data_IF_574610377434
#
_entry.id   IF_574610377434
#
_cell.length_a   1.000
_cell.length_b   1.000
_cell.length_c   1.000
_cell.angle_alpha   90.00
_cell.angle_beta   90.00
_cell.angle_gamma   90.00
#
_symmetry.space_group_name_H-M   'P 1'
#
loop_
_entity.id
_entity.type
_entity.pdbx_description
1 polymer ?
#
# COMPACT_ATOMS: atom_id res chain seq x y z
N UNK A 1 32.60 7.55 -2.59
CA UNK A 1 32.44 7.78 -3.99
C UNK A 1 31.54 6.82 -5.16
N UNK A 2 32.19 5.98 -5.01
CA UNK A 2 31.76 4.79 -5.87
C UNK A 2 30.61 4.03 -5.25
N UNK A 3 30.95 3.25 -3.68
CA UNK A 3 30.22 3.14 -3.48
C UNK A 3 28.75 3.72 -3.68
N UNK A 4 28.66 4.83 -3.43
CA UNK A 4 27.29 5.93 -3.37
C UNK A 4 26.60 5.68 -5.16
N UNK A 5 27.85 5.90 -5.57
CA UNK A 5 27.08 5.35 -7.09
C UNK A 5 26.46 4.36 -7.15
N UNK A 6 27.00 3.37 -6.93
CA UNK A 6 26.29 2.02 -7.09
C UNK A 6 24.96 2.04 -5.96
N UNK A 7 24.68 2.37 -5.08
CA UNK A 7 24.11 2.75 -4.22
C UNK A 7 22.72 3.22 -5.32
N UNK A 8 23.06 4.31 -5.73
CA UNK A 8 22.05 4.80 -6.64
C UNK A 8 21.62 4.05 -7.93
N UNK A 9 22.36 3.48 -8.55
CA UNK A 9 22.05 2.79 -9.40
C UNK A 9 21.44 1.38 -9.29
N UNK A 10 21.70 0.83 -8.29
CA UNK A 10 20.58 0.21 -7.76
C UNK A 10 19.23 0.39 -7.70
N UNK A 11 19.03 1.50 -7.08
CA UNK A 11 17.62 2.39 -6.67
C UNK A 11 17.09 2.92 -8.16
N UNK A 12 17.84 3.72 -8.98
CA UNK A 12 17.28 4.09 -10.43
C UNK A 12 17.10 2.62 -10.97
N UNK A 13 17.92 1.35 -10.90
CA UNK A 13 17.45 0.31 -12.03
C UNK A 13 15.68 0.14 -11.47
N UNK A 14 15.82 0.19 -10.09
CA UNK A 14 14.18 -0.13 -9.49
C UNK A 14 13.16 0.69 -9.67
N UNK A 15 13.51 1.79 -9.52
CA UNK A 15 12.02 2.95 -9.60
C UNK A 15 12.23 2.90 -11.43
N UNK A 16 12.64 3.07 -12.38
CA UNK A 16 12.86 2.65 -13.30
C UNK A 16 11.82 1.51 -13.84
N UNK A 17 12.24 0.38 -13.18
CA UNK A 17 11.13 -0.84 -13.45
C UNK A 17 9.49 -0.60 -13.09
N UNK A 18 10.18 0.28 -11.93
CA UNK A 18 8.27 0.69 -11.08
C UNK A 18 7.78 1.59 -12.07
N UNK A 19 8.31 2.41 -12.91
CA UNK A 19 7.77 3.61 -14.09
C UNK A 19 7.04 2.53 -14.84
N UNK A 20 7.76 2.04 -15.68
CA UNK A 20 7.89 0.95 -17.00
C UNK A 20 6.39 0.11 -16.66
N UNK A 21 6.22 -0.36 -15.06
CA UNK A 21 4.95 -1.19 -14.94
C UNK A 21 3.97 -0.14 -15.13
N UNK A 22 4.39 0.81 -14.40
CA UNK A 22 2.41 2.05 -14.39
C UNK A 22 2.64 2.27 -15.64
N UNK A 23 3.42 2.77 -16.95
CA UNK A 23 3.18 3.17 -18.14
C UNK A 23 2.51 2.08 -18.79
N UNK A 24 2.96 0.73 -18.76
CA UNK A 24 2.23 -0.88 -19.09
C UNK A 24 1.03 -0.87 -18.78
N UNK A 25 0.71 -0.29 -17.42
CA UNK A 25 -0.85 -0.37 -16.63
C UNK A 25 -1.57 0.86 -17.57
N UNK A 26 -0.99 2.01 -17.74
CA UNK A 26 -1.85 3.00 -18.24
C UNK A 26 -2.07 2.71 -19.50
N UNK A 27 -1.11 2.20 -20.24
CA UNK A 27 -1.17 1.74 -21.72
C UNK A 27 -2.82 0.57 -22.48
N UNK A 28 -2.85 -0.16 -21.19
CA UNK A 28 -3.51 -1.36 -21.40
C UNK A 28 -4.43 -1.24 -21.18
N UNK A 29 -4.97 -0.41 -20.21
CA UNK A 29 -5.88 -0.50 -18.89
C UNK A 29 -6.63 1.74 -18.73
N UNK A 30 -6.31 2.08 -19.48
CA UNK A 30 -6.27 3.42 -19.15
C UNK A 30 -7.40 3.81 -18.82
N UNK A 31 -8.81 3.48 -19.42
CA UNK A 31 -10.21 3.61 -18.89
C UNK A 31 -10.07 3.00 -17.56
N UNK A 32 -9.66 2.14 -16.81
CA UNK A 32 -9.31 1.68 -15.32
C UNK A 32 -8.53 2.93 -14.27
N UNK A 33 -7.58 2.93 -15.17
CA UNK A 33 -6.70 3.65 -14.54
C UNK A 33 -7.10 4.91 -14.20
N UNK A 34 -7.59 5.55 -15.47
CA UNK A 34 -8.10 7.29 -14.99
C UNK A 34 -9.68 7.31 -14.19
N UNK A 35 -10.07 5.76 -13.80
CA UNK A 35 -10.74 5.93 -12.81
C UNK A 35 -10.35 5.66 -11.64
N UNK A 36 -9.36 5.08 -11.43
CA UNK A 36 -8.72 4.83 -9.95
C UNK A 36 -7.87 6.34 -9.54
N UNK A 37 -7.65 6.89 -10.33
CA UNK A 37 -7.26 8.82 -10.18
C UNK A 37 -8.21 9.15 -9.40
N UNK A 38 -9.71 9.34 -10.03
CA UNK A 38 -10.51 9.79 -9.96
C UNK A 38 -11.14 9.22 -8.58
N UNK A 39 -11.22 8.37 -8.00
CA UNK A 39 -11.78 7.92 -6.72
C UNK A 39 -11.47 8.41 -5.63
N UNK A 40 -9.91 8.78 -5.59
CA UNK A 40 -8.90 9.67 -4.65
C UNK A 40 -10.17 11.01 -4.81
N UNK A 41 -10.40 11.68 -5.82
CA UNK A 41 -11.19 13.05 -5.54
C UNK A 41 -12.35 12.83 -5.45
N UNK A 42 -13.19 12.10 -5.81
CA UNK A 42 -14.73 12.09 -6.36
C UNK A 42 -15.38 10.74 -5.61
N UNK A 43 -15.86 10.59 -4.73
CA UNK A 43 -16.80 9.48 -4.21
C UNK A 43 -18.02 8.97 -4.76
N UNK A 44 -18.72 10.27 -5.81
CA UNK A 44 -19.69 9.71 -6.18
C UNK A 44 -19.64 8.71 -7.53
N UNK A 45 -18.37 8.63 -7.69
CA UNK A 45 -18.18 8.01 -9.06
C UNK A 45 -17.95 5.78 -8.33
N UNK A 46 -17.68 5.81 -7.28
CA UNK A 46 -17.83 4.44 -6.38
C UNK A 46 -19.13 4.17 -6.74
N UNK A 47 -19.68 4.32 -6.63
CA UNK A 47 -21.23 4.20 -7.12
C UNK A 47 -21.29 3.37 -8.00
N UNK A 48 -20.98 3.72 -9.71
CA UNK A 48 -21.24 3.21 -11.34
C UNK A 48 -20.38 2.28 -11.44
N UNK A 49 -19.16 1.58 -11.11
CA UNK A 49 -18.33 0.54 -11.15
C UNK A 49 -18.88 -0.72 -9.92
N UNK A 50 -19.76 -0.48 -9.10
CA UNK A 50 -20.12 -1.73 -8.46
C UNK A 50 -21.14 -2.74 -9.25
N UNK A 51 -21.44 -2.30 -10.34
CA UNK A 51 -21.97 -2.85 -11.48
C UNK A 51 -21.11 -4.11 -12.26
N UNK A 52 -19.88 -3.54 -12.58
CA UNK A 52 -19.11 -3.99 -13.29
C UNK A 52 -18.23 -5.53 -12.73
N UNK A 53 -18.49 -6.95 -13.17
CA UNK A 53 -17.93 -8.01 -12.60
C UNK A 53 -16.49 -7.48 -11.90
N UNK A 54 -16.37 -7.82 -10.58
CA UNK A 54 -15.23 -8.20 -9.86
C UNK A 54 -14.50 -9.11 -10.91
N UNK A 55 -13.45 -8.86 -11.84
CA UNK A 55 -12.92 -9.57 -12.19
C UNK A 55 -11.39 -8.89 -11.50
N UNK A 56 -10.49 -10.21 -10.82
CA UNK A 56 -9.30 -9.15 -10.47
C UNK A 56 -8.39 -9.13 -11.98
N UNK A 57 -8.31 -8.55 -12.67
CA UNK A 57 -7.73 -8.09 -13.83
C UNK A 57 -6.20 -8.19 -13.52
N UNK A 58 -5.52 -8.59 -14.62
CA UNK A 58 -3.93 -8.20 -14.25
C UNK A 58 -3.43 -6.37 -13.76
N UNK A 59 -4.70 -5.57 -14.50
CA UNK A 59 -4.55 -4.19 -13.77
C UNK A 59 -4.34 -4.07 -11.96
N UNK A 60 -5.27 -5.01 -11.06
CA UNK A 60 -4.72 -4.96 -10.27
C UNK A 60 -3.49 -5.39 -9.20
N UNK A 61 -3.46 -6.38 -10.11
CA UNK A 61 -2.29 -6.91 -9.98
C UNK A 61 -0.76 -6.59 -9.95
N UNK A 62 -0.64 -5.68 -11.01
CA UNK A 62 0.54 -5.24 -11.16
C UNK A 62 0.27 -3.70 -10.53
N UNK A 63 -0.35 -3.42 -10.31
CA UNK A 63 -0.62 -1.86 -9.26
C UNK A 63 -0.58 -2.15 -7.94
N UNK A 64 -0.76 -3.88 -7.77
CA UNK A 64 -0.31 -4.24 -6.08
C UNK A 64 1.36 -4.35 -5.91
N UNK A 65 1.76 -5.05 -7.07
CA UNK A 65 3.43 -5.05 -6.94
C UNK A 65 4.30 -3.71 -7.19
N UNK A 66 3.64 -2.65 -7.33
CA UNK A 66 4.19 -1.19 -7.36
C UNK A 66 3.67 -1.08 -6.13
N UNK A 67 2.90 -1.35 -5.44
CA UNK A 67 2.28 -0.25 -4.28
C UNK A 67 4.03 -0.93 -3.36
N UNK A 68 3.65 -2.43 -3.13
CA UNK A 68 4.50 -3.51 -2.46
C UNK A 68 5.98 -2.98 -2.49
N UNK A 69 6.63 -3.05 -3.80
CA UNK A 69 7.91 -2.85 -4.57
C UNK A 69 8.17 -1.21 -3.68
N UNK A 70 7.24 0.02 -3.89
CA UNK A 70 7.31 1.29 -3.66
C UNK A 70 7.47 1.39 -2.03
N UNK A 71 6.48 0.78 -1.05
CA UNK A 71 6.81 0.83 0.25
C UNK A 71 7.61 -0.20 0.73
N UNK A 72 8.19 -1.01 0.49
CA UNK A 72 9.69 -1.42 0.62
C UNK A 72 10.65 -0.88 0.11
N UNK A 73 10.72 -0.33 -0.67
CA UNK A 73 12.16 0.88 -0.80
C UNK A 73 11.96 2.06 0.04
N UNK A 74 10.77 2.10 0.29
CA UNK A 74 10.70 3.56 1.72
C UNK A 74 11.19 2.87 2.96
N UNK A 75 10.79 1.78 3.51
CA UNK A 75 11.23 1.30 4.80
C UNK A 75 12.86 0.76 4.84
N UNK A 76 13.03 0.38 3.82
CA UNK A 76 14.40 -0.36 3.42
C UNK A 76 15.21 1.29 3.13
N UNK A 77 14.90 2.11 2.37
CA UNK A 77 16.03 3.73 3.16
C UNK A 77 15.56 4.10 4.17
N UNK A 78 14.55 4.25 5.23
CA UNK A 78 14.75 4.07 6.37
C UNK A 78 15.95 3.72 7.02
N UNK A 79 15.48 2.24 6.81
CA UNK A 79 16.49 1.51 7.51
C UNK A 79 18.09 1.65 7.50
N UNK A 80 18.05 2.09 6.43
CA UNK A 80 19.33 2.73 5.98
C UNK A 80 19.85 4.01 6.85
N UNK A 81 19.00 4.65 6.85
CA UNK A 81 19.64 5.84 7.31
C UNK A 81 19.39 6.23 8.90
N UNK A 82 18.40 5.05 9.42
CA UNK A 82 18.36 5.17 10.94
C UNK A 82 19.68 4.40 11.49
N UNK A 83 20.40 3.49 10.74
CA UNK A 83 21.13 2.86 11.77
C UNK A 83 22.89 3.01 11.23
N UNK A 84 23.58 4.13 10.51
CA UNK A 84 24.17 4.62 10.31
C UNK A 84 25.56 3.96 10.19
N UNK A 85 25.20 2.76 9.63
CA UNK A 85 26.05 1.60 8.91
C UNK A 85 26.64 1.81 7.80
N UNK A 86 27.97 1.23 7.73
CA UNK A 86 28.13 1.41 6.00
C UNK A 86 27.24 1.25 5.07
N UNK A 87 26.89 2.11 4.30
CA UNK A 87 25.66 1.94 3.00
C UNK A 87 26.68 1.47 1.98
N UNK A 88 25.77 0.14 2.00
CA UNK A 88 25.89 -1.07 1.00
C UNK A 88 24.42 -1.83 0.50
N UNK A 89 24.91 -1.24 -0.46
CA UNK A 89 23.24 -1.75 -0.98
C UNK A 89 23.02 -3.25 -0.76
N UNK A 90 22.10 -4.10 -0.41
CA UNK A 90 22.14 -5.38 -0.07
C UNK A 90 20.52 -5.79 -0.19
N UNK A 91 20.91 -6.47 -1.68
CA UNK A 91 19.52 -6.92 -2.41
C UNK A 91 18.72 -7.85 -1.50
N UNK A 92 19.60 -8.89 -0.48
CA UNK A 92 19.00 -9.53 0.19
C UNK A 92 18.15 -9.29 1.06
N UNK A 93 18.75 -8.00 2.02
CA UNK A 93 17.59 -7.01 2.62
C UNK A 93 16.34 -6.40 2.09
N UNK A 94 16.26 -6.05 1.07
CA UNK A 94 15.18 -5.61 0.32
C UNK A 94 14.33 -6.16 0.10
N UNK A 95 14.91 -7.80 -0.54
CA UNK A 95 13.98 -9.11 -1.15
C UNK A 95 13.08 -9.48 0.36
N UNK A 96 13.98 -9.70 1.77
CA UNK A 96 13.54 -10.05 2.95
C UNK A 96 12.11 -8.97 3.31
N UNK A 97 12.86 -7.78 3.15
CA UNK A 97 11.40 -6.77 3.37
C UNK A 97 10.25 -7.11 2.54
N UNK A 98 10.57 -7.03 1.56
CA UNK A 98 9.07 -7.04 0.25
C UNK A 98 8.62 -8.36 0.55
N UNK A 99 8.85 -9.61 0.60
CA UNK A 99 8.66 -10.85 1.72
C UNK A 99 7.56 -10.36 2.93
N UNK A 100 8.29 -9.66 3.67
CA UNK A 100 7.21 -9.86 4.89
C UNK A 100 6.34 -8.60 4.61
N UNK A 101 6.49 -7.54 3.72
CA UNK A 101 5.64 -7.30 3.69
C UNK A 101 4.40 -7.61 2.60
N UNK A 102 4.64 -8.45 1.60
CA UNK A 102 3.62 -9.49 0.87
C UNK A 102 3.12 -10.50 2.21
N UNK A 103 3.56 -10.92 2.87
CA UNK A 103 2.88 -12.10 3.90
C UNK A 103 2.20 -11.74 4.83
N UNK A 104 1.98 -10.61 5.24
CA UNK A 104 1.68 -9.76 6.09
C UNK A 104 0.04 -9.18 5.37
N UNK A 105 0.27 -8.72 3.81
CA UNK A 105 -0.81 -8.12 3.17
C UNK A 105 -1.88 -9.04 3.19
N UNK A 106 -0.80 -10.21 2.32
CA UNK A 106 -1.90 -11.46 2.45
C UNK A 106 -2.65 -12.42 3.42
N UNK A 107 -1.61 -12.49 4.99
CA UNK A 107 -2.37 -12.95 6.00
C UNK A 107 -3.78 -11.77 6.35
N UNK A 108 -3.70 -10.78 6.29
CA UNK A 108 -4.45 -9.73 6.65
C UNK A 108 -5.69 -9.48 5.70
N UNK A 109 -5.44 -10.39 4.63
CA UNK A 109 -6.71 -10.00 3.47
C UNK A 109 -7.35 -11.26 3.44
N UNK A 110 -6.75 -12.67 4.59
CA UNK A 110 -7.30 -13.62 4.32
C UNK A 110 -7.87 -13.92 5.43
N UNK A 111 -7.25 -13.18 6.70
CA UNK A 111 -8.24 -13.50 7.75
C UNK A 111 -9.57 -12.53 7.52
N UNK A 112 -9.65 -11.52 6.60
CA UNK A 112 -10.82 -10.65 6.56
C UNK A 112 -11.80 -11.40 5.78
N UNK A 113 -11.15 -12.27 5.16
CA UNK A 113 -12.38 -13.12 4.30
C UNK A 113 -12.74 -14.39 5.12
N UNK A 114 -12.20 -14.59 5.57
CA UNK A 114 -12.34 -15.97 6.94
C UNK A 114 -13.87 -14.99 7.54
N UNK A 115 -13.00 -14.16 8.58
CA UNK A 115 -14.43 -13.44 9.00
C UNK A 115 -15.40 -13.48 8.56
N UNK A 116 -15.38 -12.72 6.97
CA UNK A 116 -16.51 -12.56 6.23
C UNK A 116 -17.19 -13.92 6.09
N UNK A 117 -16.76 -15.20 5.78
CA UNK A 117 -17.15 -15.84 5.61
C UNK A 117 -18.24 -16.65 6.92
N UNK A 118 -17.68 -16.69 7.52
CA UNK A 118 -18.18 -16.96 9.16
C UNK A 118 -19.56 -16.49 9.60
N UNK A 119 -19.15 -15.03 9.16
CA UNK A 119 -20.40 -14.02 9.77
C UNK A 119 -21.28 -14.01 8.78
N UNK A 120 -21.24 -14.69 7.63
CA UNK A 120 -22.18 -14.64 6.27
C UNK A 120 -22.50 -13.18 5.64
N UNK A 121 -21.47 -12.09 5.57
CA UNK A 121 -21.50 -10.65 5.64
C UNK A 121 -20.18 -10.52 4.36
N UNK A 122 -19.87 -11.66 3.35
CA UNK A 122 -19.67 -11.67 2.17
C UNK A 122 -19.52 -10.87 1.47
N UNK A 123 -21.26 -10.20 1.18
CA UNK A 123 -22.02 -9.22 0.22
C UNK A 123 -21.24 -7.79 0.52
N UNK A 124 -21.02 -7.80 1.89
CA UNK A 124 -20.80 -6.20 2.43
C UNK A 124 -19.21 -6.05 2.42
N UNK A 125 -18.46 -7.18 3.23
CA UNK A 125 -17.13 -6.83 3.14
C UNK A 125 -16.35 -7.05 1.57
N UNK A 126 -16.16 -8.24 0.74
CA UNK A 126 -15.84 -8.35 -0.42
C UNK A 126 -15.51 -6.77 -1.11
N UNK A 127 -16.49 -5.95 -1.54
CA UNK A 127 -16.79 -4.54 -2.12
C UNK A 127 -15.78 -3.43 -0.96
N UNK A 128 -16.06 -3.92 0.22
CA UNK A 128 -14.74 -2.85 1.14
C UNK A 128 -13.23 -3.26 0.70
N UNK A 129 -12.95 -4.74 0.95
CA UNK A 129 -11.54 -5.19 0.71
C UNK A 129 -11.03 -4.74 -0.85
N UNK A 130 -11.94 -4.52 -1.71
CA UNK A 130 -11.43 -4.20 -3.22
C UNK A 130 -11.08 -2.70 -2.93
N UNK A 131 -12.10 -1.70 -2.73
CA UNK A 131 -11.55 -0.81 -2.34
C UNK A 131 -10.53 -0.52 -1.62
N UNK A 132 -10.72 -1.17 -0.69
CA UNK A 132 -9.18 -0.64 0.39
C UNK A 132 -8.02 -1.28 -0.45
N UNK A 133 -7.87 -2.17 -1.13
CA UNK A 133 -6.46 -2.46 -2.29
C UNK A 133 -6.60 -1.87 -3.05
N UNK A 134 -7.39 -1.08 -3.91
CA UNK A 134 -7.30 0.25 -4.75
C UNK A 134 -7.24 1.72 -4.52
N UNK A 135 -7.16 1.77 -2.80
CA UNK A 135 -6.59 2.89 -2.24
C UNK A 135 -4.94 2.50 -1.90
N UNK A 136 -4.66 1.25 -1.27
CA UNK A 136 -3.51 1.23 -1.47
C UNK A 136 -2.39 1.43 -2.54
N UNK A 137 -3.37 0.26 -3.48
CA UNK A 137 -2.62 0.53 -4.83
C UNK A 137 -2.26 2.60 -5.38
N UNK A 138 -3.48 3.25 -5.05
CA UNK A 138 -3.03 4.73 -5.24
C UNK A 138 -2.10 5.43 -4.46
N UNK A 139 -2.23 4.86 -3.30
CA UNK A 139 -0.63 5.30 -2.22
C UNK A 139 0.96 5.09 -2.87
N UNK A 140 0.20 3.95 -3.44
CA UNK A 140 2.07 3.50 -4.16
C UNK A 140 1.88 4.01 -4.73
N UNK A 141 1.33 4.73 -5.95
CA UNK A 141 1.62 6.03 -7.03
C UNK A 141 2.08 7.24 -6.80
N UNK A 142 1.64 7.07 -5.26
CA UNK A 142 1.91 8.86 -4.31
C UNK A 142 3.80 8.03 -3.61
N UNK A 143 4.11 7.08 -3.61
CA UNK A 143 4.93 6.79 -2.56
C UNK A 143 6.16 6.74 -3.06
N UNK A 144 5.67 6.31 -4.54
CA UNK A 144 7.34 6.14 -5.78
C UNK A 144 8.07 7.68 -6.31
N UNK A 145 7.12 9.23 -6.35
CA UNK A 145 7.35 10.08 -6.19
C UNK A 145 8.15 10.63 -4.87
N UNK A 146 7.73 10.13 -3.75
CA UNK A 146 8.61 10.13 -2.65
C UNK A 146 9.72 9.86 -2.47
N UNK A 147 9.88 8.48 -2.86
CA UNK A 147 10.90 7.60 -3.15
C UNK A 147 12.32 8.12 -4.03
N UNK A 148 11.52 9.09 -5.02
CA UNK A 148 12.56 9.75 -5.98
C UNK A 148 13.24 11.09 -5.28
N UNK A 149 12.44 11.67 -4.41
CA UNK A 149 12.73 12.89 -4.26
C UNK A 149 13.45 12.46 -3.12
N UNK A 150 13.34 11.48 -2.19
CA UNK A 150 14.26 11.48 -0.72
C UNK A 150 15.85 10.50 -1.62
N UNK A 151 15.32 10.36 -2.19
CA UNK A 151 16.89 9.04 -2.82
C UNK A 151 17.93 10.12 -3.87
N UNK A 152 17.42 11.31 -4.68
CA UNK A 152 18.33 12.17 -5.80
C UNK A 152 18.38 13.71 -5.04
N UNK A 153 17.04 14.30 -4.47
CA UNK A 153 16.74 15.63 -4.52
C UNK A 153 17.42 15.91 -3.25
N UNK A 154 16.81 15.15 -2.17
CA UNK A 154 17.12 15.56 -0.39
C UNK A 154 18.69 14.22 -0.12
N UNK A 155 19.70 15.55 0.61
CA UNK A 155 20.56 14.60 1.20
C UNK A 155 19.18 14.24 2.54
N UNK A 156 19.51 12.99 2.59
CA UNK A 156 18.56 11.71 3.60
C UNK A 156 18.93 12.22 4.51
N UNK A 157 18.22 12.61 5.38
CA UNK A 157 18.24 13.07 6.68
C UNK A 157 16.81 12.45 7.71
N UNK A 158 17.12 12.23 8.78
CA UNK A 158 15.78 11.79 9.51
C UNK A 158 14.82 12.90 9.73
N UNK A 159 14.33 13.82 9.85
CA UNK A 159 13.65 14.65 9.93
C UNK A 159 13.18 14.57 8.85
N UNK A 160 14.00 15.24 7.08
CA UNK A 160 12.72 14.52 6.21
C UNK A 160 11.80 13.38 6.16
N UNK A 161 12.95 12.31 6.38
CA UNK A 161 12.00 10.97 6.77
C UNK A 161 10.71 11.34 7.32
N UNK A 162 10.60 11.45 8.71
CA UNK A 162 9.64 11.65 9.08
C UNK A 162 8.45 12.62 8.86
N UNK A 163 8.91 13.65 7.94
CA UNK A 163 7.80 14.38 7.11
C UNK A 163 7.29 13.57 6.49
N UNK A 164 7.73 12.63 5.52
CA UNK A 164 7.27 12.14 4.69
C UNK A 164 6.42 10.76 5.54
N UNK A 165 7.14 10.21 6.24
CA UNK A 165 5.85 9.00 7.11
C UNK A 165 4.68 9.80 7.57
N UNK A 166 4.92 10.99 7.88
CA UNK A 166 3.40 11.23 8.30
C UNK A 166 2.60 11.58 6.75
N UNK A 167 2.81 12.00 5.78
CA UNK A 167 2.28 12.09 4.68
C UNK A 167 1.79 10.92 4.68
N UNK A 168 2.56 9.73 4.13
CA UNK A 168 1.98 8.76 4.41
C UNK A 168 0.66 8.05 5.17
N UNK A 169 1.33 8.51 6.31
CA UNK A 169 -0.11 7.94 7.36
C UNK A 169 -1.21 8.61 7.27
N UNK A 170 -1.14 9.65 6.53
CA UNK A 170 -2.17 10.76 6.69
C UNK A 170 -2.79 11.03 5.47
N UNK A 171 -2.42 10.00 4.28
CA UNK A 171 -2.81 9.58 3.11
C UNK A 171 -3.85 8.11 3.66
N UNK A 172 -2.62 7.43 4.29
CA UNK A 172 -4.03 6.02 4.81
C UNK A 172 -4.97 5.99 5.44
N UNK A 173 -4.88 7.41 7.05
CA UNK A 173 -5.90 7.60 7.47
C UNK A 173 -6.93 8.26 6.75
N UNK A 174 -6.92 8.69 5.66
CA UNK A 174 -7.83 9.50 4.81
C UNK A 174 -8.57 8.59 3.92
N UNK A 175 -7.86 7.88 3.28
CA UNK A 175 -8.43 6.75 2.42
C UNK A 175 -9.49 5.48 3.06
N UNK A 176 -9.00 5.38 4.80
CA UNK A 176 -9.57 4.30 5.45
C UNK A 176 -10.90 5.29 5.79
N UNK A 177 -11.09 6.45 6.69
CA UNK A 177 -12.33 7.57 6.85
C UNK A 177 -13.00 7.27 5.32
N UNK A 178 -12.68 7.51 4.25
CA UNK A 178 -13.72 7.55 2.84
C UNK A 178 -14.17 6.58 2.59
N UNK A 179 -13.32 4.89 2.52
CA UNK A 179 -13.83 3.84 2.62
C UNK A 179 -14.74 3.32 3.36
N UNK A 180 -14.92 3.83 4.78
CA UNK A 180 -15.80 3.25 6.12
C UNK A 180 -17.01 4.77 5.55
N UNK A 181 -17.06 5.99 5.65
CA UNK A 181 -18.05 6.47 5.04
C UNK A 181 -18.87 5.86 3.34
N UNK A 182 -18.18 5.68 2.38
CA UNK A 182 -18.83 4.77 1.60
C UNK A 182 -19.72 3.82 1.84
N UNK A 183 -19.14 2.83 2.87
CA UNK A 183 -19.76 1.38 2.86
C UNK A 183 -21.04 2.16 4.39
N UNK A 184 -21.13 3.17 4.50
CA UNK A 184 -21.62 3.46 5.77
C UNK A 184 -23.24 2.86 5.69
N UNK A 185 -23.97 3.32 4.97
CA UNK A 185 -24.95 2.44 5.07
C UNK A 185 -25.19 0.78 4.87
N UNK A 186 -24.47 0.04 4.32
CA UNK A 186 -24.34 -1.09 4.49
C UNK A 186 -24.21 -2.10 5.86
N UNK A 187 -22.85 -1.11 6.45
CA UNK A 187 -22.53 -1.14 7.39
C UNK A 187 -23.30 -1.43 8.85
N UNK A 188 -24.22 -0.40 8.59
CA UNK A 188 -25.48 0.15 9.57
C UNK A 188 -26.06 -0.82 9.72
N UNK A 189 -26.39 -1.93 8.77
CA UNK A 189 -27.37 -2.92 8.95
C UNK A 189 -26.71 -4.29 9.68
N UNK A 190 -25.34 -4.00 10.12
CA UNK A 190 -24.62 -5.11 10.82
C UNK A 190 -23.41 -4.29 11.66
N UNK A 191 -24.06 -3.07 11.96
CA UNK A 191 -23.25 -2.32 13.00
C UNK A 191 -22.15 -2.86 13.99
N UNK A 192 -22.82 -3.86 14.85
CA UNK A 192 -22.09 -4.44 15.61
C UNK A 192 -20.60 -5.53 15.52
N UNK A 193 -21.09 -6.47 14.17
CA UNK A 193 -20.17 -7.47 13.36
C UNK A 193 -19.49 -6.43 12.80
N UNK A 194 -19.41 -5.15 12.26
CA UNK A 194 -18.47 -4.58 11.83
C UNK A 194 -17.19 -3.38 12.60
N UNK A 195 -17.72 -3.63 14.00
CA UNK A 195 -17.04 -3.17 14.86
C UNK A 195 -16.18 -4.47 15.56
N UNK A 196 -16.65 -5.30 15.53
CA UNK A 196 -15.77 -6.73 15.74
C UNK A 196 -14.41 -6.86 14.99
N UNK A 197 -15.21 -6.83 13.52
CA UNK A 197 -14.19 -6.78 12.56
C UNK A 197 -12.86 -5.87 12.46
N UNK A 198 -13.15 -4.45 12.95
CA UNK A 198 -12.66 -3.22 12.75
C UNK A 198 -11.48 -3.61 13.73
N UNK A 199 -12.06 -4.07 15.32
CA UNK A 199 -11.07 -3.89 16.29
C UNK A 199 -10.27 -5.20 16.08
N UNK A 200 -10.47 -6.17 15.71
CA UNK A 200 -9.85 -7.63 15.66
C UNK A 200 -8.75 -7.63 14.52
N UNK A 201 -9.41 -7.82 13.26
CA UNK A 201 -8.59 -8.07 12.34
C UNK A 201 -7.94 -6.62 11.66
N UNK A 202 -8.27 -5.56 11.87
CA UNK A 202 -7.20 -4.06 11.60
C UNK A 202 -6.46 -3.87 12.41
N UNK A 203 -6.45 -3.82 14.03
CA UNK A 203 -5.73 -3.30 15.24
C UNK A 203 -4.58 -4.33 15.45
N UNK A 204 -5.49 -5.45 15.38
CA UNK A 204 -4.26 -6.53 16.08
C UNK A 204 -3.27 -6.96 15.62
N UNK A 205 -3.16 -7.48 13.43
CA UNK A 205 -2.02 -7.42 12.86
C UNK A 205 -1.09 -6.33 13.01
N UNK A 206 -1.35 -5.22 13.07
CA UNK A 206 -0.31 -4.34 13.37
C UNK A 206 0.18 -4.14 14.10
N UNK A 207 -0.44 -4.26 15.56
CA UNK A 207 0.77 -4.81 17.02
C UNK A 207 1.15 -5.43 17.18
N UNK A 208 0.94 -6.97 16.23
CA UNK A 208 2.03 -8.09 16.53
C UNK A 208 2.57 -7.50 15.73
N UNK A 209 2.72 -7.15 14.49
CA UNK A 209 4.17 -6.30 13.23
C UNK A 209 4.68 -5.44 14.60
N UNK A 210 4.39 -4.63 15.14
CA UNK A 210 5.31 -3.67 15.84
C UNK A 210 5.83 -4.30 16.91
N UNK A 211 5.30 -5.72 17.42
CA UNK A 211 5.93 -6.41 18.61
C UNK A 211 7.21 -7.43 18.02
N UNK A 212 7.14 -8.02 16.65
CA UNK A 212 7.97 -8.04 16.12
C UNK A 212 9.10 -7.81 15.49
N UNK A 213 8.96 -6.35 15.14
CA UNK A 213 9.74 -5.49 14.88
C UNK A 213 11.05 -4.75 16.06
N UNK A 214 9.97 -4.94 17.32
CA UNK A 214 10.79 -4.38 18.84
C UNK A 214 11.56 -5.39 19.13
N UNK A 215 11.12 -7.02 19.05
CA UNK A 215 11.83 -8.09 19.35
C UNK A 215 12.89 -8.33 18.57
N UNK A 216 13.33 -7.70 17.47
CA UNK A 216 14.50 -8.18 16.54
C UNK A 216 15.45 -7.13 16.76
#
# INVERSE_FOLDING_TARGET
MIRDILLKDAFTIIILSLMIIITFIKLNYEQKFNYLIKIFWNRSYLKKYKKEKIIYNGFDYFLQINFVVSISLFVYTFQLLSNNHSLSFDLIKLINIVVIIITFLMLKNLSELVVSWVFNISWAIKPYLNEKINYNNLIGLIILPINILIIFFFNPSINILFIFISIILFLKLTSYINSFILHQKTIKKSWFYFILYLCTLEIIPYLLLYDFFLSI
#
